data_IF_296012681439
#
_entry.id   IF_296012681439
#
_cell.length_a   1.000
_cell.length_b   1.000
_cell.length_c   1.000
_cell.angle_alpha   90.00
_cell.angle_beta   90.00
_cell.angle_gamma   90.00
#
_symmetry.space_group_name_H-M   'P 1'
#
loop_
_entity.id
_entity.type
_entity.pdbx_description
1 polymer ?
#
# COMPACT_ATOMS: atom_id res chain seq x y z
N UNK A 1 4.14 -9.59 10.55
CA UNK A 1 2.61 -10.42 11.26
C UNK A 1 2.31 -9.48 12.28
N UNK A 2 1.21 -10.09 12.74
CA UNK A 2 0.23 -9.61 13.75
C UNK A 2 1.09 -10.43 15.12
N UNK A 3 0.73 -9.34 15.96
CA UNK A 3 1.24 -9.65 17.29
C UNK A 3 -0.21 -10.18 18.15
N UNK A 4 0.07 -11.25 18.77
CA UNK A 4 -1.61 -11.73 19.50
C UNK A 4 -1.44 -10.98 20.62
N UNK A 5 -0.37 -10.22 21.07
CA UNK A 5 0.05 -9.69 22.69
C UNK A 5 0.50 -8.17 22.15
N UNK A 6 0.71 -7.13 22.96
CA UNK A 6 1.49 -6.32 22.96
C UNK A 6 3.20 -6.36 22.24
N UNK A 7 3.72 -5.50 22.08
CA UNK A 7 4.91 -5.85 21.69
C UNK A 7 5.99 -6.06 23.02
N UNK A 8 6.24 -5.03 24.39
CA UNK A 8 6.18 -5.35 25.51
C UNK A 8 6.39 -6.94 25.72
N UNK A 9 5.17 -7.49 26.27
CA UNK A 9 4.68 -8.89 26.41
C UNK A 9 5.52 -10.39 25.77
N UNK A 10 5.47 -9.50 24.39
CA UNK A 10 6.01 -10.49 22.74
C UNK A 10 7.31 -10.87 23.21
N UNK A 11 8.41 -9.54 23.87
CA UNK A 11 9.41 -9.43 23.91
C UNK A 11 10.16 -9.91 25.29
N UNK A 12 8.97 -9.77 26.23
CA UNK A 12 9.46 -10.78 27.52
C UNK A 12 9.34 -12.06 27.28
N UNK A 13 8.35 -12.28 26.61
CA UNK A 13 7.89 -14.39 26.07
C UNK A 13 9.19 -14.51 25.53
N UNK A 14 9.81 -13.52 24.47
CA UNK A 14 11.10 -13.67 23.67
C UNK A 14 12.32 -14.15 24.78
N UNK A 15 12.62 -12.87 25.72
CA UNK A 15 14.15 -13.15 26.55
C UNK A 15 13.71 -14.37 27.69
N UNK A 16 12.67 -14.81 28.17
CA UNK A 16 12.46 -15.90 28.70
C UNK A 16 12.69 -17.28 27.89
N UNK A 17 11.99 -17.27 26.54
CA UNK A 17 12.64 -18.56 25.44
C UNK A 17 14.22 -18.51 25.47
N UNK A 18 14.95 -17.34 24.94
CA UNK A 18 15.83 -16.82 25.24
C UNK A 18 17.09 -17.29 26.59
N UNK A 19 16.78 -17.08 27.81
CA UNK A 19 17.07 -17.73 28.94
C UNK A 19 17.19 -19.15 29.25
N UNK A 20 15.70 -19.99 28.59
CA UNK A 20 15.58 -21.32 29.22
C UNK A 20 16.68 -22.14 27.95
N UNK A 21 16.79 -21.55 26.91
CA UNK A 21 17.81 -21.89 25.97
C UNK A 21 19.43 -21.59 25.94
N UNK A 22 19.73 -21.43 27.21
CA UNK A 22 21.38 -20.62 26.70
C UNK A 22 21.45 -19.71 25.94
N UNK A 23 20.25 -19.01 24.98
CA UNK A 23 20.53 -18.17 23.75
C UNK A 23 20.68 -19.04 22.47
N UNK A 24 20.52 -20.37 22.54
CA UNK A 24 20.46 -21.32 21.52
C UNK A 24 18.97 -22.31 21.44
N UNK A 25 18.34 -21.47 20.60
CA UNK A 25 17.12 -22.15 20.83
C UNK A 25 17.00 -22.92 19.61
N UNK A 26 16.82 -24.14 19.80
CA UNK A 26 16.50 -24.99 18.17
C UNK A 26 15.09 -24.51 17.37
N UNK A 27 14.77 -24.98 16.46
CA UNK A 27 14.25 -24.07 15.11
C UNK A 27 13.10 -24.52 15.38
N UNK A 28 12.53 -25.66 15.94
CA UNK A 28 11.13 -26.23 16.72
C UNK A 28 10.37 -25.45 17.50
N UNK A 29 12.05 -25.40 18.74
CA UNK A 29 11.39 -23.42 19.53
C UNK A 29 11.30 -22.42 19.15
N UNK A 30 11.42 -22.20 18.37
CA UNK A 30 11.08 -20.93 17.60
C UNK A 30 9.99 -20.78 16.62
N UNK A 31 9.79 -21.97 15.74
CA UNK A 31 8.64 -22.18 15.26
C UNK A 31 7.00 -22.19 16.09
N UNK A 32 7.52 -23.12 17.65
CA UNK A 32 6.53 -23.05 18.35
C UNK A 32 6.23 -21.39 19.14
N UNK A 33 7.22 -20.64 19.26
CA UNK A 33 6.89 -19.73 19.88
C UNK A 33 6.38 -18.29 18.90
N UNK A 34 6.71 -18.36 17.79
CA UNK A 34 6.12 -17.44 16.39
C UNK A 34 4.99 -17.79 16.38
N UNK A 35 4.00 -19.14 16.59
CA UNK A 35 3.43 -19.66 16.46
C UNK A 35 2.03 -19.28 17.71
N UNK A 36 2.91 -18.89 18.92
CA UNK A 36 2.18 -18.86 19.61
C UNK A 36 2.20 -17.31 19.95
N UNK A 37 2.94 -16.48 19.54
CA UNK A 37 2.88 -14.99 19.67
C UNK A 37 2.67 -14.10 18.41
N UNK A 38 2.25 -14.78 17.51
CA UNK A 38 1.81 -14.57 15.74
C UNK A 38 0.75 -15.05 15.72
N UNK A 39 0.18 -14.44 15.13
CA UNK A 39 -1.31 -14.83 13.89
C UNK A 39 -0.02 -15.15 12.28
N UNK A 40 -0.59 -16.02 11.39
CA UNK A 40 -0.11 -16.19 9.86
C UNK A 40 0.14 -14.52 9.48
N UNK A 41 0.17 -14.68 8.61
CA UNK A 41 0.35 -13.87 7.52
C UNK A 41 -0.60 -13.38 6.94
N UNK A 42 -1.63 -12.66 7.08
CA UNK A 42 -2.54 -12.36 5.61
C UNK A 42 -3.74 -11.86 6.82
N UNK A 43 -3.70 -12.13 8.51
CA UNK A 43 -4.78 -12.10 9.07
C UNK A 43 -5.34 -10.69 9.62
N UNK A 44 -4.66 -10.77 8.99
CA UNK A 44 -4.76 -8.33 8.57
C UNK A 44 -6.21 -7.93 8.01
N UNK A 45 -6.95 -9.50 6.95
CA UNK A 45 -7.25 -9.02 6.01
C UNK A 45 -8.63 -9.69 5.88
N UNK A 46 -9.89 -9.27 5.96
CA UNK A 46 -11.08 -10.01 5.60
C UNK A 46 -11.92 -10.28 4.57
N UNK A 47 -12.82 -11.00 3.57
CA UNK A 47 -13.12 -11.01 2.26
C UNK A 47 -13.75 -10.08 1.80
N UNK A 48 -13.41 -9.32 0.44
CA UNK A 48 -14.47 -8.20 -0.17
C UNK A 48 -14.73 -8.70 -1.19
N UNK A 49 -15.79 -8.23 -1.84
CA UNK A 49 -16.07 -8.48 -3.36
C UNK A 49 -16.49 -6.96 -3.77
N UNK A 50 -15.70 -6.38 -4.49
CA UNK A 50 -15.85 -5.54 -4.92
C UNK A 50 -17.29 -4.75 -5.47
N UNK A 51 -17.80 -3.98 -5.24
CA UNK A 51 -19.82 -3.53 -5.70
C UNK A 51 -19.17 -3.19 -6.93
N UNK A 52 -18.44 -2.52 -7.49
CA UNK A 52 -18.08 -2.06 -8.93
C UNK A 52 -18.08 -2.70 -10.45
N UNK A 53 -17.14 -3.94 -9.65
CA UNK A 53 -16.70 -5.20 -10.65
C UNK A 53 -18.08 -5.46 -11.24
N UNK A 54 -17.80 -5.54 -12.92
CA UNK A 54 -18.83 -6.25 -13.86
C UNK A 54 -18.08 -7.12 -14.40
N UNK A 55 -18.33 -8.05 -14.61
CA UNK A 55 -17.96 -9.40 -15.56
C UNK A 55 -17.22 -9.24 -17.23
N UNK A 56 -18.04 -8.53 -17.71
CA UNK A 56 -17.57 -8.28 -19.20
C UNK A 56 -17.74 -6.79 -19.26
N UNK A 57 -16.75 -5.67 -18.95
CA UNK A 57 -16.59 -4.11 -18.68
C UNK A 57 -16.41 -4.42 -20.65
N UNK A 58 -16.80 -2.52 -20.94
CA UNK A 58 -16.37 -2.17 -22.15
C UNK A 58 -15.73 -2.53 -22.81
N UNK A 59 -14.41 -2.50 -22.08
CA UNK A 59 -13.21 -2.93 -22.78
C UNK A 59 -12.94 -4.06 -23.93
N UNK A 60 -13.60 -4.94 -23.20
CA UNK A 60 -13.77 -6.48 -24.02
C UNK A 60 -14.62 -6.23 -25.36
N UNK A 61 -15.07 -5.31 -25.79
CA UNK A 61 -16.31 -5.25 -26.56
C UNK A 61 -15.59 -5.06 -27.72
N UNK A 62 -14.15 -4.05 -27.20
CA UNK A 62 -12.96 -3.43 -28.77
C UNK A 62 -11.64 -4.82 -28.90
N UNK A 63 -12.00 -5.84 -28.36
CA UNK A 63 -10.76 -6.63 -28.42
C UNK A 63 -11.21 -7.81 -29.41
N UNK A 64 -10.89 -7.74 -30.81
CA UNK A 64 -11.41 -8.57 -32.10
C UNK A 64 -11.29 -10.19 -31.40
N UNK A 65 -10.03 -10.51 -31.10
CA UNK A 65 -8.97 -11.44 -31.28
C UNK A 65 -9.79 -12.14 -29.98
N UNK A 66 -10.66 -13.41 -30.33
CA UNK A 66 -11.11 -14.55 -29.00
C UNK A 66 -10.33 -14.60 -27.75
N UNK A 67 -8.98 -15.24 -28.47
CA UNK A 67 -8.06 -15.49 -27.73
C UNK A 67 -7.36 -14.34 -26.10
N UNK A 68 -7.33 -13.36 -27.27
CA UNK A 68 -7.37 -11.93 -26.11
C UNK A 68 -8.10 -11.63 -25.57
N UNK A 69 -9.69 -11.47 -25.95
CA UNK A 69 -10.65 -11.59 -24.99
C UNK A 69 -10.69 -12.10 -23.90
N UNK A 70 -10.64 -13.59 -24.33
CA UNK A 70 -10.40 -14.30 -23.09
C UNK A 70 -9.54 -14.27 -21.70
N UNK A 71 -8.56 -13.89 -22.10
CA UNK A 71 -7.33 -13.20 -21.53
C UNK A 71 -7.96 -12.38 -20.90
N UNK A 72 -8.11 -11.23 -21.33
CA UNK A 72 -8.84 -10.30 -21.08
C UNK A 72 -9.97 -10.20 -19.73
N UNK A 73 -10.96 -10.92 -20.36
CA UNK A 73 -11.77 -11.53 -19.35
C UNK A 73 -10.99 -12.28 -18.08
N UNK A 74 -9.90 -12.71 -17.77
CA UNK A 74 -9.22 -13.61 -16.83
C UNK A 74 -8.44 -12.73 -15.93
N UNK A 75 -8.16 -11.35 -16.76
CA UNK A 75 -7.28 -10.25 -15.98
C UNK A 75 -8.35 -9.57 -15.03
N UNK A 76 -9.56 -9.46 -16.04
CA UNK A 76 -10.63 -8.43 -14.89
C UNK A 76 -10.64 -9.48 -13.85
N UNK A 77 -11.33 -10.98 -14.09
CA UNK A 77 -11.40 -11.67 -13.10
C UNK A 77 -10.15 -11.21 -11.55
N UNK A 78 -9.11 -11.20 -11.63
CA UNK A 78 -8.19 -11.15 -10.94
C UNK A 78 -8.49 -9.71 -10.20
N UNK A 79 -9.22 -8.63 -10.17
CA UNK A 79 -9.73 -7.59 -9.35
C UNK A 79 -10.47 -8.00 -8.31
N UNK A 80 -11.52 -9.34 -8.17
CA UNK A 80 -12.13 -9.88 -6.71
C UNK A 80 -10.49 -10.65 -6.13
N UNK A 81 -9.73 -11.14 -6.80
CA UNK A 81 -8.75 -11.81 -6.14
C UNK A 81 -7.78 -11.12 -5.42
N UNK A 82 -7.27 -10.33 -6.47
CA UNK A 82 -6.04 -8.72 -5.57
C UNK A 82 -6.76 -8.00 -4.72
N UNK A 83 -8.27 -8.21 -4.51
CA UNK A 83 -8.66 -7.27 -3.43
C UNK A 83 -8.63 -7.34 -2.09
N UNK A 84 -8.38 -6.30 -1.31
CA UNK A 84 -7.62 -6.67 0.26
C UNK A 84 -9.05 -5.13 1.06
N UNK A 85 -9.75 -6.02 2.08
CA UNK A 85 -10.34 -5.21 3.20
C UNK A 85 -9.28 -5.45 4.05
N UNK A 86 -8.96 -4.29 5.02
CA UNK A 86 -8.71 -4.34 6.63
C UNK A 86 -9.94 -4.39 7.21
N UNK A 87 -9.70 -5.69 8.56
CA UNK A 87 -10.56 -5.53 9.38
C UNK A 87 -10.49 -4.43 10.41
N UNK A 88 -11.45 -4.46 11.17
CA UNK A 88 -11.70 -2.72 12.29
C UNK A 88 -10.99 -3.23 13.35
N UNK A 89 -10.19 -4.58 14.03
CA UNK A 89 -8.91 -4.67 14.74
C UNK A 89 -7.99 -4.13 14.32
N UNK A 90 -7.49 -4.00 12.72
CA UNK A 90 -6.22 -3.00 12.51
C UNK A 90 -6.34 -1.74 12.83
N UNK A 91 -7.43 -1.24 12.66
CA UNK A 91 -7.83 0.38 13.09
C UNK A 91 -7.86 0.48 14.65
N UNK A 92 -8.63 -0.77 15.51
CA UNK A 92 -8.45 -0.49 17.11
C UNK A 92 -7.47 -0.57 17.88
N UNK A 93 -6.31 -1.78 17.29
CA UNK A 93 -5.62 -2.27 17.57
C UNK A 93 -3.90 -1.99 16.68
N UNK A 94 -3.92 -0.94 16.40
CA UNK A 94 -2.87 -0.64 15.62
C UNK A 94 -1.33 -0.82 15.73
N UNK A 95 -0.97 -0.71 16.75
CA UNK A 95 0.46 -1.16 17.96
C UNK A 95 1.24 -2.72 17.47
N UNK A 96 -0.62 -3.40 17.37
CA UNK A 96 -0.50 -5.18 17.06
C UNK A 96 -0.21 -5.10 15.57
N UNK A 97 0.09 -4.22 14.58
CA UNK A 97 0.44 -4.55 13.20
C UNK A 97 1.03 -3.82 13.00
N UNK A 98 1.90 -4.70 12.02
CA UNK A 98 2.63 -3.68 10.97
C UNK A 98 1.74 -2.83 9.53
N UNK A 99 0.83 -3.47 9.20
CA UNK A 99 -0.02 -3.09 8.25
C UNK A 99 -0.55 -1.12 8.78
N UNK A 100 -0.45 -0.57 8.20
CA UNK A 100 -0.91 0.82 7.98
C UNK A 100 -2.33 0.41 7.62
N UNK A 101 -3.35 1.04 8.71
CA UNK A 101 -4.63 1.20 8.37
C UNK A 101 -5.19 2.12 7.06
N UNK A 102 -6.24 1.55 6.31
CA UNK A 102 -7.00 2.76 5.67
C UNK A 102 -8.15 1.95 5.24
N UNK A 103 -9.53 3.17 5.19
CA UNK A 103 -10.91 3.10 5.70
C UNK A 103 -11.59 2.13 4.27
N UNK A 104 -10.94 2.45 3.33
CA UNK A 104 -11.36 2.00 2.10
C UNK A 104 -10.86 0.11 1.51
N UNK A 105 -10.95 -0.58 0.70
CA UNK A 105 -10.12 -1.66 0.37
C UNK A 105 -9.21 -0.96 -0.93
N UNK A 106 -8.31 -2.00 -0.89
CA UNK A 106 -7.39 -2.05 -1.81
C UNK A 106 -6.87 -3.08 -2.57
N UNK A 107 -6.99 -2.55 -4.01
CA UNK A 107 -6.08 -3.52 -5.03
C UNK A 107 -4.55 -3.84 -4.66
N UNK A 108 -3.91 -5.10 -4.67
CA UNK A 108 -2.49 -5.43 -4.49
C UNK A 108 -1.64 -5.91 -5.14
N UNK A 109 -0.57 -5.34 -5.81
CA UNK A 109 0.79 -5.98 -7.35
C UNK A 109 0.19 -7.66 -6.84
N UNK A 110 0.17 -8.43 -6.26
CA UNK A 110 -0.11 -9.87 -5.92
C UNK A 110 0.50 -11.03 -5.18
N UNK A 111 0.96 -11.99 -5.16
CA UNK A 111 2.20 -13.11 -4.84
C UNK A 111 1.92 -12.74 -3.18
N UNK A 112 3.88 -12.64 -3.23
CA UNK A 112 3.72 -12.37 -1.61
C UNK A 112 3.17 -11.07 -1.01
N UNK A 113 3.13 -10.17 -1.64
CA UNK A 113 2.52 -8.20 -1.27
C UNK A 113 1.82 -8.20 -1.11
N UNK A 114 1.05 -7.53 -0.31
CA UNK A 114 -0.19 -7.71 0.51
C UNK A 114 -1.07 -6.67 0.79
N UNK A 115 0.20 -5.76 0.93
CA UNK A 115 -0.03 -4.06 1.39
C UNK A 115 -0.47 -3.38 -0.14
N UNK A 116 -1.02 -2.01 0.19
CA UNK A 116 -0.76 -1.53 -1.10
C UNK A 116 0.55 -1.06 -1.64
N UNK A 117 1.19 -0.66 -2.37
CA UNK A 117 2.38 -0.15 -3.25
C UNK A 117 1.85 0.89 -3.98
N UNK A 118 2.92 2.56 -3.38
CA UNK A 118 2.48 3.69 -4.11
C UNK A 118 2.34 3.77 -5.69
N UNK A 119 3.61 3.38 -6.15
CA UNK A 119 3.80 3.62 -7.74
C UNK A 119 3.01 2.31 -8.38
N UNK A 120 2.98 1.13 -8.32
CA UNK A 120 2.27 0.63 -8.22
C UNK A 120 0.44 0.40 -8.41
N UNK A 121 0.71 1.18 -7.82
CA UNK A 121 -1.24 1.64 -7.61
C UNK A 121 -1.64 2.66 -8.71
N UNK A 122 -0.69 3.48 -9.44
CA UNK A 122 -0.91 4.32 -10.31
C UNK A 122 -1.48 3.22 -11.85
N UNK A 123 -0.48 2.07 -11.91
CA UNK A 123 -1.09 1.35 -12.93
C UNK A 123 -2.48 0.42 -12.76
N UNK A 124 -2.83 -0.47 -11.88
CA UNK A 124 -4.04 -0.30 -10.77
C UNK A 124 -4.87 0.95 -11.18
N UNK A 125 -4.92 1.78 -11.07
CA UNK A 125 -5.97 2.48 -11.12
C UNK A 125 -6.55 2.72 -12.75
N UNK A 126 -5.10 2.96 -13.40
CA UNK A 126 -5.32 2.83 -14.88
C UNK A 126 -6.10 1.78 -15.32
N UNK A 127 -5.63 0.32 -14.55
CA UNK A 127 -6.84 -0.99 -15.39
C UNK A 127 -8.05 -1.03 -14.75
N UNK A 128 -8.40 -0.36 -13.26
CA UNK A 128 -9.92 -0.13 -12.70
C UNK A 128 -10.70 0.48 -13.46
N UNK A 129 -10.03 1.96 -13.91
CA UNK A 129 -10.98 2.56 -14.64
C UNK A 129 -10.88 2.27 -15.79
N UNK A 130 -10.09 1.24 -16.62
CA UNK A 130 -10.39 0.41 -17.90
C UNK A 130 -11.68 -0.17 -17.90
N UNK A 131 -11.65 -1.15 -16.31
CA UNK A 131 -12.54 -2.10 -15.81
C UNK A 131 -14.01 -1.59 -15.36
N UNK A 132 -14.11 -0.28 -15.59
CA UNK A 132 -15.26 0.45 -14.97
C UNK A 132 -15.52 0.50 -13.66
N UNK A 133 -14.01 0.43 -12.89
CA UNK A 133 -14.42 0.14 -11.06
C UNK A 133 -14.07 1.50 -10.66
N UNK A 134 -15.01 2.48 -10.96
CA UNK A 134 -14.64 3.76 -10.28
C UNK A 134 -15.27 3.89 -9.15
N UNK A 135 -15.63 3.32 -8.40
CA UNK A 135 -15.81 3.74 -6.94
C UNK A 135 -14.69 2.65 -6.01
N UNK A 136 -14.29 1.53 -6.76
CA UNK A 136 -13.05 0.90 -6.09
C UNK A 136 -11.58 2.32 -5.92
N UNK A 137 -11.86 3.17 -7.43
CA UNK A 137 -10.63 3.95 -7.33
C UNK A 137 -10.78 5.13 -6.40
N UNK A 138 -12.28 5.52 -6.39
CA UNK A 138 -12.29 6.75 -5.11
C UNK A 138 -11.89 6.31 -4.21
N UNK A 139 -12.01 5.19 -3.88
CA UNK A 139 -11.59 4.66 -2.25
C UNK A 139 -10.71 4.72 -2.01
N UNK A 140 -9.61 3.91 -2.98
CA UNK A 140 -8.16 3.87 -2.96
C UNK A 140 -7.67 5.24 -3.24
N UNK A 141 -7.76 6.20 -3.54
CA UNK A 141 -7.24 8.01 -3.97
C UNK A 141 -7.88 8.44 -2.70
N UNK A 142 -9.03 7.91 -1.84
CA UNK A 142 -9.07 8.41 -0.28
C UNK A 142 -8.67 7.80 0.53
N UNK A 143 -8.14 6.47 0.60
CA UNK A 143 -6.86 5.79 1.24
C UNK A 143 -5.77 6.44 1.32
N UNK A 144 -5.00 6.87 0.40
CA UNK A 144 -3.76 7.57 -0.59
C UNK A 144 -4.09 9.17 0.50
N UNK A 145 -5.06 9.70 0.64
CA UNK A 145 -5.22 11.19 0.98
C UNK A 145 -4.66 11.03 2.54
N UNK A 146 -5.68 9.84 3.18
CA UNK A 146 -5.60 9.59 4.30
C UNK A 146 -4.20 9.27 5.15
N UNK A 147 -3.67 8.59 3.85
CA UNK A 147 -1.44 8.56 4.32
C UNK A 147 -1.25 9.55 4.17
N UNK A 148 -1.45 10.53 3.18
CA UNK A 148 -0.62 11.82 3.14
C UNK A 148 -0.84 12.71 4.32
N UNK A 149 -2.19 12.81 4.84
CA UNK A 149 -2.58 13.44 6.25
C UNK A 149 -2.07 13.04 7.40
N UNK A 150 -1.54 12.21 7.09
CA UNK A 150 -0.64 11.26 8.78
C UNK A 150 0.75 11.37 8.53
N UNK A 151 0.88 10.99 7.20
CA UNK A 151 2.72 10.65 7.10
C UNK A 151 3.75 11.77 6.35
N UNK A 152 2.70 12.43 5.60
CA UNK A 152 3.19 13.65 5.20
C UNK A 152 3.10 13.49 3.42
N UNK A 153 3.63 12.16 2.99
CA UNK A 153 3.92 11.90 1.75
C UNK A 153 3.59 10.00 1.81
N UNK A 154 2.64 9.35 1.19
CA UNK A 154 2.27 8.24 0.71
C UNK A 154 3.91 7.29 0.62
N UNK A 155 4.05 6.06 1.43
CA UNK A 155 4.83 5.67 2.12
C UNK A 155 5.35 4.69 0.60
N UNK A 156 6.42 3.88 0.36
CA UNK A 156 6.82 2.70 -0.57
C UNK A 156 5.71 1.79 -0.42
N UNK A 157 5.38 1.17 0.81
CA UNK A 157 3.69 0.16 0.73
C UNK A 157 3.12 0.85 2.28
N UNK A 158 2.09 0.44 2.67
CA UNK A 158 1.20 0.44 3.44
C UNK A 158 1.54 -1.03 4.77
N UNK A 159 2.47 -0.51 4.80
CA UNK A 159 3.60 -0.79 6.47
C UNK A 159 4.10 -0.21 7.28
N UNK A 160 4.29 0.15 8.33
CA UNK A 160 4.82 1.23 9.42
C UNK A 160 6.60 0.64 9.23
N UNK A 161 7.23 -0.24 8.23
CA UNK A 161 8.41 -0.20 8.05
C UNK A 161 8.73 0.28 7.01
N UNK A 162 7.91 0.96 6.32
CA UNK A 162 7.91 1.52 4.89
C UNK A 162 7.67 3.48 5.22
N UNK A 163 7.30 3.28 6.50
CA UNK A 163 6.99 4.87 6.78
C UNK A 163 7.93 6.26 6.48
N UNK A 164 9.26 5.45 6.35
CA UNK A 164 10.52 6.35 6.27
C UNK A 164 11.26 6.34 4.67
N UNK A 165 10.18 5.54 4.29
CA UNK A 165 10.56 5.57 2.47
C UNK A 165 9.54 5.91 1.37
N UNK A 166 9.58 6.77 0.49
CA UNK A 166 8.34 6.60 -0.67
C UNK A 166 9.04 5.82 -1.67
N UNK A 167 8.07 5.99 -2.85
CA UNK A 167 8.66 5.47 -4.18
C UNK A 167 7.90 6.68 -5.00
N UNK A 168 8.41 6.24 -5.87
CA UNK A 168 8.03 7.69 -7.33
C UNK A 168 6.80 8.18 -7.08
N UNK A 169 6.36 9.37 -6.95
CA UNK A 169 5.37 10.46 -6.63
C UNK A 169 4.33 10.56 -7.58
N UNK A 170 3.36 9.34 -7.64
CA UNK A 170 1.83 9.29 -8.42
C UNK A 170 0.65 9.74 -8.18
N UNK A 171 0.44 10.03 -7.01
CA UNK A 171 -1.04 10.52 -6.64
C UNK A 171 -1.59 11.52 -7.57
N UNK A 172 -1.14 12.70 -7.78
CA UNK A 172 -1.58 13.63 -9.09
C UNK A 172 -1.88 12.81 -10.13
N UNK A 173 -1.10 12.29 -10.84
CA UNK A 173 -1.42 11.70 -11.82
C UNK A 173 -2.62 10.47 -11.81
N UNK A 174 -2.59 9.72 -10.65
CA UNK A 174 -3.66 8.99 -10.51
C UNK A 174 -5.31 9.40 -10.19
N UNK A 175 -5.00 10.70 -9.33
CA UNK A 175 -6.34 11.88 -9.36
C UNK A 175 -6.46 12.37 -10.39
N UNK A 176 -5.34 13.01 -11.51
CA UNK A 176 -5.65 13.14 -12.84
C UNK A 176 -6.48 12.23 -13.60
N UNK A 177 -5.68 10.53 -13.78
CA UNK A 177 -6.78 9.39 -14.66
C UNK A 177 -7.91 9.25 -14.13
N UNK A 178 -8.08 9.16 -12.97
CA UNK A 178 -9.83 9.51 -12.08
C UNK A 178 -10.47 10.89 -12.66
N UNK A 179 -10.36 11.82 -12.72
CA UNK A 179 -10.89 13.41 -13.22
C UNK A 179 -11.22 13.01 -14.27
N UNK A 180 -10.12 12.72 -15.07
CA UNK A 180 -10.66 12.62 -17.09
C UNK A 180 -11.46 11.21 -17.23
N UNK A 181 -11.50 10.33 -16.53
CA UNK A 181 -12.78 9.38 -16.59
C UNK A 181 -14.16 9.87 -16.16
N UNK A 182 -14.03 9.99 -15.15
CA UNK A 182 -15.26 10.68 -14.45
C UNK A 182 -15.94 12.04 -14.09
N UNK A 183 -15.16 13.12 -14.59
CA UNK A 183 -15.43 14.64 -14.63
C UNK A 183 -15.77 15.11 -13.47
N UNK A 184 -15.76 14.10 -11.89
CA UNK A 184 -15.75 14.67 -10.63
C UNK A 184 -15.32 15.25 -10.02
N UNK A 185 -15.54 16.85 -10.64
CA UNK A 185 -14.76 17.77 -10.18
C UNK A 185 -15.11 18.33 -8.56
N UNK A 186 -16.20 17.73 -7.88
CA UNK A 186 -16.66 17.74 -6.48
C UNK A 186 -15.07 16.80 -5.90
N UNK A 187 -14.63 16.31 -5.92
CA UNK A 187 -14.11 15.25 -5.46
C UNK A 187 -12.51 15.98 -5.68
N UNK A 188 -11.98 16.28 -7.27
CA UNK A 188 -10.61 16.65 -7.08
C UNK A 188 -10.78 18.45 -5.79
N UNK A 189 -11.88 18.98 -5.70
CA UNK A 189 -12.07 20.26 -5.31
C UNK A 189 -11.92 20.32 -3.59
N UNK A 190 -12.40 19.07 -3.28
CA UNK A 190 -12.04 18.41 -1.61
C UNK A 190 -11.35 18.19 -1.38
N UNK A 191 -10.43 17.93 -2.43
CA UNK A 191 -8.74 17.02 -1.89
C UNK A 191 -7.52 17.92 -2.55
N UNK A 192 -7.49 18.70 -3.32
CA UNK A 192 -6.49 19.27 -4.10
C UNK A 192 -5.88 19.88 -2.98
N UNK A 193 -5.46 20.02 -1.61
CA UNK A 193 -5.01 20.38 -0.82
C UNK A 193 -3.89 19.47 -0.28
N UNK A 194 -4.50 18.32 -0.17
CA UNK A 194 -3.96 17.48 0.25
C UNK A 194 -2.58 16.89 -1.08
N UNK A 195 -2.94 17.53 -2.29
CA UNK A 195 -2.23 16.93 -3.55
C UNK A 195 -0.75 17.68 -3.31
N UNK A 196 -1.21 19.16 -2.99
CA UNK A 196 -0.33 20.28 -2.90
C UNK A 196 0.68 19.66 -1.56
N UNK A 197 -0.25 19.14 -0.59
CA UNK A 197 0.41 19.27 0.53
C UNK A 197 1.95 17.87 0.32
N UNK A 198 1.22 16.68 -0.25
CA UNK A 198 2.37 15.70 -0.70
C UNK A 198 3.87 16.22 -2.22
N UNK A 199 3.04 17.37 -2.74
CA UNK A 199 3.98 17.97 -3.25
C UNK A 199 4.84 18.76 -3.04
N UNK A 200 4.21 19.53 -2.08
CA UNK A 200 5.54 19.97 -0.70
C UNK A 200 6.58 19.51 -0.20
N UNK A 201 5.97 18.43 0.55
CA UNK A 201 6.46 17.43 1.23
C UNK A 201 8.26 17.03 0.06
N UNK A 202 7.88 16.36 -1.15
CA UNK A 202 8.55 16.21 -1.73
C UNK A 202 9.73 17.74 -2.33
N UNK A 203 9.34 18.39 -2.67
CA UNK A 203 9.77 19.72 -2.95
C UNK A 203 10.88 20.16 -1.21
N UNK A 204 10.48 19.81 -0.41
CA UNK A 204 11.44 20.22 0.64
C UNK A 204 12.21 19.13 1.24
N UNK A 205 11.85 17.86 0.93
CA UNK A 205 12.56 16.89 1.57
C UNK A 205 13.57 16.31 0.87
N UNK A 206 13.15 16.60 -0.49
CA UNK A 206 13.62 15.75 -1.27
C UNK A 206 14.64 16.08 -2.45
N UNK A 207 14.78 18.00 -1.81
CA UNK A 207 15.50 18.40 -3.26
C UNK A 207 16.89 18.42 -2.89
N UNK A 208 18.10 19.09 -3.76
CA UNK A 208 18.85 19.27 -3.55
C UNK A 208 19.41 20.95 -4.80
N UNK A 209 20.23 21.40 -4.24
CA UNK A 209 21.30 22.16 -4.98
C UNK A 209 22.42 21.48 -5.65
N UNK A 210 22.33 21.91 -7.27
CA UNK A 210 23.06 21.07 -8.04
C UNK A 210 23.67 22.18 -8.67
N UNK A 211 25.51 22.48 -8.57
CA UNK A 211 26.05 23.96 -9.50
C UNK A 211 26.86 23.00 -10.52
N UNK A 212 26.42 23.82 -11.75
CA UNK A 212 26.94 23.25 -13.08
C UNK A 212 27.12 24.58 -13.82
N UNK A 213 28.63 24.41 -14.64
CA UNK A 213 29.05 26.03 -15.57
C UNK A 213 28.04 27.15 -14.54
N UNK A 214 28.83 27.32 -13.53
CA UNK A 214 28.57 28.34 -12.80
C UNK A 214 27.01 29.10 -12.59
N UNK A 215 26.41 27.68 -12.74
CA UNK A 215 24.28 27.76 -12.61
C UNK A 215 24.35 26.72 -11.90
N UNK A 216 23.03 27.72 -10.55
CA UNK A 216 22.46 26.50 -9.62
C UNK A 216 21.33 26.09 -10.05
N UNK A 217 20.93 25.17 -10.08
CA UNK A 217 19.66 23.98 -9.95
C UNK A 217 19.38 23.24 -8.82
N UNK A 218 17.89 23.54 -9.08
CA UNK A 218 17.32 22.17 -8.07
C UNK A 218 16.92 21.42 -8.17
N UNK A 219 16.95 19.96 -7.74
CA UNK A 219 16.67 18.65 -8.47
C UNK A 219 16.73 18.08 -7.59
N UNK A 220 15.12 17.12 -7.61
CA UNK A 220 14.62 15.99 -6.74
C UNK A 220 15.65 14.72 -6.58
N UNK A 221 15.97 14.32 -5.70
CA UNK A 221 16.32 12.81 -5.47
C UNK A 221 15.70 12.14 -4.83
N UNK A 222 15.60 10.48 -4.75
CA UNK A 222 15.46 9.61 -4.16
C UNK A 222 16.55 9.50 -2.51
N UNK A 223 15.60 9.67 -1.21
CA UNK A 223 16.79 9.60 -0.21
C UNK A 223 15.23 8.82 0.83
N UNK A 224 15.91 8.08 1.49
CA UNK A 224 15.67 7.26 2.84
C UNK A 224 16.38 7.95 4.15
N UNK A 225 15.16 8.13 4.85
CA UNK A 225 15.31 8.69 6.45
C UNK A 225 15.60 7.06 7.28
N UNK A 226 15.41 6.03 6.89
CA UNK A 226 16.04 4.81 8.20
C UNK A 226 17.05 4.78 8.30
N UNK A 227 17.40 3.72 9.08
CA UNK A 227 18.53 3.41 9.42
C UNK A 227 18.93 1.92 9.63
N UNK A 228 19.88 1.54 9.53
CA UNK A 228 20.20 -0.09 9.43
C UNK A 228 19.72 -0.37 8.37
N UNK A 229 19.36 -1.99 8.53
CA UNK A 229 18.96 -3.07 7.61
C UNK A 229 17.60 -3.07 7.43
N UNK A 230 16.84 -3.49 6.15
CA UNK A 230 15.37 -3.72 6.10
C UNK A 230 15.23 -4.25 6.51
N UNK A 231 13.90 -4.25 7.65
CA UNK A 231 13.04 -5.57 8.34
C UNK A 231 12.17 -6.45 7.15
N UNK A 232 12.02 -5.81 5.94
CA UNK A 232 11.34 -6.69 5.27
C UNK A 232 11.81 -7.94 4.28
N UNK A 233 14.02 -7.47 4.14
CA UNK A 233 15.20 -8.19 3.69
C UNK A 233 16.10 -8.28 4.32
N UNK A 234 16.10 -8.59 5.72
CA UNK A 234 17.27 -8.37 7.42
C UNK A 234 17.95 -9.66 6.88
#
# INVERSE_FOLDING_TARGET
MKMKQPSNETLESFRELMNRTASDPTSEQLEEFLNEKFEPAGSEFENWDPSDWIKHPKFLKNIVDSDFREWGEKLNDLWKVLGRKMKASVKENPELYSIIYVPHPVIVPGGRFREFYYWDSYWIVRGLLLSEMYTTVKGMLGNFFSIVENYGCIPNGGRIYYSKRSQPPMLIPMVKSYIDATHDMTFLKENIDILEKEFEYWMTNHTISVEKDGKRYTLARYKDASSGPRPESY
#
